data_IF_184112852143
#
_entry.id   IF_184112852143
#
_cell.length_a   1.000
_cell.length_b   1.000
_cell.length_c   1.000
_cell.angle_alpha   90.00
_cell.angle_beta   90.00
_cell.angle_gamma   90.00
#
_symmetry.space_group_name_H-M   'P 1'
#
loop_
_entity.id
_entity.type
_entity.pdbx_description
1 polymer ?
#
# COMPACT_ATOMS: atom_id res chain seq x y z
N UNK A 1 -22.84 2.74 0.68
CA UNK A 1 -21.92 3.60 1.98
C UNK A 1 -20.61 3.81 1.26
N UNK A 2 -20.26 5.03 1.23
CA UNK A 2 -19.02 5.49 1.09
C UNK A 2 -18.46 5.44 2.48
N UNK A 3 -17.37 4.98 3.04
CA UNK A 3 -16.45 4.88 4.42
C UNK A 3 -15.36 5.60 4.18
N UNK A 4 -14.67 5.77 3.13
CA UNK A 4 -14.11 6.27 2.72
C UNK A 4 -14.35 8.10 2.50
N UNK A 5 -14.14 8.93 3.00
CA UNK A 5 -14.16 10.54 2.82
C UNK A 5 -14.36 10.72 1.35
N UNK A 6 -14.01 11.81 1.14
CA UNK A 6 -14.18 12.85 -0.14
C UNK A 6 -13.32 12.64 -0.76
N UNK A 7 -14.14 11.99 -2.50
CA UNK A 7 -12.72 11.10 -3.11
C UNK A 7 -11.37 11.99 -3.50
N UNK A 8 -11.50 13.24 -3.17
CA UNK A 8 -10.23 14.25 -3.34
C UNK A 8 -8.97 13.64 -2.28
N UNK A 9 -9.51 13.65 -1.25
CA UNK A 9 -8.91 13.53 -0.13
C UNK A 9 -8.09 11.79 0.26
N UNK A 10 -8.58 10.87 -0.38
CA UNK A 10 -8.21 9.34 -0.45
C UNK A 10 -6.94 9.35 -1.02
N UNK A 11 -6.73 9.64 -2.25
CA UNK A 11 -5.34 9.90 -2.73
C UNK A 11 -4.21 10.50 -1.83
N UNK A 12 -4.63 11.77 -1.52
CA UNK A 12 -3.26 12.57 -0.64
C UNK A 12 -3.23 11.62 0.49
N UNK A 13 -4.12 11.17 1.16
CA UNK A 13 -4.37 10.52 2.74
C UNK A 13 -3.39 9.35 2.38
N UNK A 14 -3.61 8.43 1.51
CA UNK A 14 -3.00 7.08 1.36
C UNK A 14 -1.61 7.66 0.92
N UNK A 15 -0.98 8.47 -0.03
CA UNK A 15 0.04 8.84 0.02
C UNK A 15 1.03 9.82 1.28
N UNK A 16 0.14 10.15 2.27
CA UNK A 16 0.62 10.83 2.84
C UNK A 16 0.97 9.87 4.80
N UNK A 17 -0.37 8.47 4.01
CA UNK A 17 -0.19 7.85 5.35
C UNK A 17 0.99 6.68 5.05
N UNK A 18 1.16 6.22 3.43
CA UNK A 18 2.50 5.38 3.02
C UNK A 18 3.90 6.19 3.50
N UNK A 19 3.66 7.91 3.07
CA UNK A 19 5.13 8.57 3.94
C UNK A 19 5.66 8.42 4.99
N UNK A 20 4.48 8.49 6.40
CA UNK A 20 4.38 8.24 7.69
C UNK A 20 5.11 6.76 7.72
N UNK A 21 4.07 5.83 7.21
CA UNK A 21 4.63 4.08 7.63
C UNK A 21 5.89 3.94 7.08
N UNK A 22 6.15 4.19 5.93
CA UNK A 22 8.17 4.32 5.75
C UNK A 22 9.02 4.99 6.62
N UNK A 23 8.60 6.65 6.55
CA UNK A 23 9.56 7.21 7.39
C UNK A 23 9.83 7.18 8.69
N UNK A 24 8.82 7.38 9.21
CA UNK A 24 8.15 7.27 10.56
C UNK A 24 8.17 5.69 11.37
N UNK A 25 7.51 5.17 10.74
CA UNK A 25 7.59 3.57 11.46
C UNK A 25 8.51 2.56 10.73
N UNK A 26 9.37 3.00 9.85
CA UNK A 26 10.38 1.84 8.95
C UNK A 26 9.70 0.55 9.26
N UNK A 27 8.24 0.82 8.68
CA UNK A 27 7.40 -0.53 8.33
C UNK A 27 7.82 -0.60 6.66
N UNK A 28 8.71 -1.69 5.98
CA UNK A 28 8.59 -1.63 4.28
C UNK A 28 7.32 -1.57 3.94
N UNK A 29 7.33 -0.62 3.16
CA UNK A 29 6.32 -0.24 2.43
C UNK A 29 6.65 0.62 0.57
N UNK A 30 6.16 -0.06 -0.34
CA UNK A 30 6.25 1.28 -1.42
C UNK A 30 6.54 2.46 -1.19
N UNK A 31 7.91 3.41 -2.01
CA UNK A 31 7.99 4.46 -2.33
C UNK A 31 7.07 5.09 -3.51
N UNK A 32 6.34 6.19 -2.65
CA UNK A 32 5.58 7.23 -3.81
C UNK A 32 6.81 7.53 -4.45
N UNK A 33 6.70 7.32 -5.55
CA UNK A 33 7.66 7.96 -6.93
C UNK A 33 6.85 9.10 -7.77
N UNK A 34 5.45 9.24 -7.77
CA UNK A 34 4.43 10.32 -8.38
C UNK A 34 3.39 10.35 -7.74
N UNK A 35 2.57 11.36 -7.69
CA UNK A 35 1.09 11.56 -7.55
C UNK A 35 0.40 12.35 -8.04
N UNK A 36 -0.93 12.46 -8.58
CA UNK A 36 -1.91 13.28 -8.75
C UNK A 36 -2.74 13.44 -8.39
N UNK A 37 -3.53 14.71 -7.73
CA UNK A 37 -5.00 14.56 -7.78
C UNK A 37 -5.20 15.42 -8.85
N UNK A 38 -5.23 15.74 -9.83
CA UNK A 38 -5.64 16.72 -10.52
C UNK A 38 -5.71 16.23 -12.09
N UNK A 39 -7.07 16.29 -12.50
CA UNK A 39 -7.33 15.39 -13.99
C UNK A 39 -6.90 16.64 -15.19
N UNK A 40 -7.23 17.67 -14.32
CA UNK A 40 -6.58 18.98 -15.76
C UNK A 40 -5.62 19.45 -15.72
N UNK A 41 -4.96 19.06 -15.08
CA UNK A 41 -3.29 19.10 -14.77
C UNK A 41 -2.39 18.32 -15.37
N UNK A 42 -3.38 16.65 -15.52
CA UNK A 42 -1.91 15.60 -15.91
C UNK A 42 -2.47 15.69 -17.06
N UNK A 43 -2.21 14.58 -17.92
CA UNK A 43 -2.11 14.21 -19.42
C UNK A 43 -2.69 12.92 -19.03
N UNK A 44 -3.43 12.25 -18.02
CA UNK A 44 -3.58 11.27 -17.93
C UNK A 44 -5.05 11.27 -18.09
N UNK A 45 -5.82 12.65 -17.56
CA UNK A 45 -6.84 12.22 -17.29
C UNK A 45 -7.42 11.72 -16.31
N UNK A 46 -6.68 11.24 -15.29
CA UNK A 46 -7.17 10.63 -14.01
C UNK A 46 -6.03 10.70 -12.67
N UNK A 47 -6.86 10.80 -11.68
CA UNK A 47 -5.64 10.60 -10.35
C UNK A 47 -5.21 9.53 -9.96
N UNK A 48 -4.01 9.44 -9.80
CA UNK A 48 -2.84 8.15 -9.99
C UNK A 48 -1.85 8.60 -8.47
N UNK A 49 -0.98 7.24 -8.41
CA UNK A 49 -0.51 7.06 -7.34
C UNK A 49 0.70 5.90 -7.84
N UNK A 50 1.64 6.92 -8.81
CA UNK A 50 3.33 5.64 -9.14
C UNK A 50 3.78 5.70 -7.83
N UNK A 51 4.57 4.10 -7.91
CA UNK A 51 4.86 3.91 -6.83
C UNK A 51 5.82 2.57 -6.65
N UNK A 52 6.91 2.36 -6.21
CA UNK A 52 8.09 1.17 -6.41
C UNK A 52 7.08 -0.14 -6.79
N UNK A 53 7.86 -1.28 -7.06
CA UNK A 53 6.80 -2.40 -7.32
C UNK A 53 7.58 -3.22 -5.96
N UNK A 54 6.52 -3.36 -5.22
CA UNK A 54 6.79 -4.45 -3.89
C UNK A 54 7.26 -5.68 -4.00
N UNK A 55 8.45 -6.17 -3.99
CA UNK A 55 9.08 -7.49 -3.96
C UNK A 55 8.30 -8.95 -3.90
N UNK A 56 8.60 -9.60 -4.25
CA UNK A 56 7.91 -10.98 -3.87
C UNK A 56 6.19 -10.84 -4.47
N UNK A 57 5.57 -12.25 -3.75
CA UNK A 57 3.84 -12.53 -4.27
C UNK A 57 3.01 -12.52 -3.46
N UNK A 58 2.00 -12.09 -4.10
CA UNK A 58 0.60 -11.96 -3.39
C UNK A 58 0.55 -12.90 -1.95
N UNK A 59 0.44 -12.73 -0.64
CA UNK A 59 0.23 -13.91 0.16
C UNK A 59 -1.05 -14.89 -0.08
N UNK A 60 -2.33 -14.12 -0.52
CA UNK A 60 -3.14 -14.73 -1.09
C UNK A 60 -3.31 -15.53 -2.50
N UNK A 61 -2.09 -15.47 -2.95
CA UNK A 61 -1.71 -16.35 -4.25
C UNK A 61 -0.77 -17.84 -4.16
N UNK A 62 -0.21 -17.58 -2.69
CA UNK A 62 0.73 -18.76 -2.28
C UNK A 62 0.08 -19.45 -1.07
N UNK A 63 -1.15 -18.51 -0.30
CA UNK A 63 -1.48 -19.27 1.23
C UNK A 63 -1.98 -21.19 0.98
N UNK A 64 -2.89 -21.03 0.26
CA UNK A 64 -3.16 -22.72 0.26
C UNK A 64 -2.32 -23.25 -0.12
N UNK A 65 -1.08 -23.11 -0.93
CA UNK A 65 0.36 -23.76 -0.99
C UNK A 65 0.82 -23.97 0.15
N UNK A 66 1.04 -23.11 0.61
CA UNK A 66 2.31 -22.69 2.63
C UNK A 66 1.81 -24.00 2.86
N UNK A 67 2.83 -24.73 3.71
CA UNK A 67 3.10 -25.65 4.72
C UNK A 67 2.29 -24.83 6.16
N UNK A 68 2.12 -25.55 7.29
CA UNK A 68 1.57 -25.04 8.20
C UNK A 68 2.54 -24.18 9.13
N UNK A 69 3.95 -24.79 9.09
CA UNK A 69 4.83 -23.96 9.05
C UNK A 69 5.46 -22.48 8.59
N UNK A 70 4.75 -22.73 7.62
CA UNK A 70 5.01 -21.43 6.76
C UNK A 70 4.01 -20.12 7.17
N UNK A 71 3.18 -21.02 6.61
CA UNK A 71 1.81 -20.04 7.37
C UNK A 71 1.88 -19.47 9.02
N UNK A 72 2.07 -20.03 9.80
CA UNK A 72 2.33 -19.80 11.34
C UNK A 72 4.09 -18.90 11.04
N UNK A 73 4.49 -18.76 10.87
CA UNK A 73 6.03 -17.74 10.97
C UNK A 73 5.17 -16.80 9.87
N UNK A 74 4.19 -16.73 9.03
CA UNK A 74 3.82 -15.39 8.44
C UNK A 74 3.11 -14.55 9.41
N UNK A 75 1.86 -15.24 10.26
CA UNK A 75 1.14 -14.51 10.87
C UNK A 75 2.67 -14.18 11.69
N UNK A 76 3.57 -14.43 12.43
CA UNK A 76 4.01 -14.53 13.95
C UNK A 76 4.97 -12.75 13.11
N UNK A 77 5.04 -13.26 11.81
CA UNK A 77 5.42 -11.71 11.24
C UNK A 77 4.51 -10.81 11.06
N UNK A 78 3.52 -10.36 10.78
CA UNK A 78 2.55 -9.85 11.01
C UNK A 78 2.23 -9.05 12.53
N UNK A 79 2.60 -10.15 13.29
CA UNK A 79 1.99 -10.09 14.82
C UNK A 79 3.58 -8.94 15.31
N UNK A 80 4.57 -9.16 14.85
CA UNK A 80 5.58 -8.38 15.09
C UNK A 80 5.22 -7.23 14.64
N UNK A 81 4.68 -6.74 13.57
CA UNK A 81 4.90 -5.54 13.29
C UNK A 81 3.67 -4.46 13.44
N UNK A 82 3.40 -5.27 14.60
CA UNK A 82 2.34 -3.95 15.47
C UNK A 82 3.07 -3.28 16.79
#
# INVERSE_FOLDING_TARGET
NPIAGPAHLMTSSKVAIMDFICNNLGIPVPKVLAWSLTTSTNNIGAKFILMETAPGVQLSNVWDTMDLQQKKNTINSLTTME
#
